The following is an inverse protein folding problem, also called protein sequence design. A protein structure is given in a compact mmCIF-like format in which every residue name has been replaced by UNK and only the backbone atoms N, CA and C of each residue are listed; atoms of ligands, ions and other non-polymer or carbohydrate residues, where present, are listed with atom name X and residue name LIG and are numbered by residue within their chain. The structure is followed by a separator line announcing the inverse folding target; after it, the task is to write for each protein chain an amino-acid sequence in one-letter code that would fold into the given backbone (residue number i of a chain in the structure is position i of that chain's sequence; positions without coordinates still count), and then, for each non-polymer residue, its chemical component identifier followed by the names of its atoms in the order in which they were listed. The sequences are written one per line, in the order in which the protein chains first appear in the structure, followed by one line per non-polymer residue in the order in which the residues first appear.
data_IF_498941508100
#
_entry.id   IF_498941508100
#
_cell.length_a   1.000
_cell.length_b   1.000
_cell.length_c   1.000
_cell.angle_alpha   90.00
_cell.angle_beta   90.00
_cell.angle_gamma   90.00
#
_symmetry.space_group_name_H-M   'P 1'
#
loop_
_entity.id
_entity.type
_entity.pdbx_description
1 polymer ?
#
# COMPACT_ATOMS: atom_id res chain seq x y z
N UNK A 1 -16.15 9.29 21.51
CA UNK A 1 -16.27 8.26 21.82
C UNK A 1 -17.03 6.89 20.75
N UNK A 2 -16.31 6.84 19.94
CA UNK A 2 -17.07 5.92 18.97
C UNK A 2 -15.69 4.92 18.68
N UNK A 3 -16.40 3.86 19.38
CA UNK A 3 -15.49 1.95 19.19
C UNK A 3 -15.54 1.88 18.02
N UNK A 4 -14.07 2.03 17.24
CA UNK A 4 -13.80 0.99 15.92
C UNK A 4 -14.26 -0.20 16.86
N UNK A 5 -14.80 -0.86 15.69
CA UNK A 5 -15.48 -2.41 14.92
C UNK A 5 -14.23 -2.81 14.51
N UNK A 6 -13.16 -3.18 15.37
CA UNK A 6 -12.33 -4.02 14.61
C UNK A 6 -12.98 -5.88 14.74
N UNK A 7 -13.75 -5.78 13.62
CA UNK A 7 -13.73 -6.88 13.06
C UNK A 7 -12.82 -8.26 13.34
N UNK A 8 -12.69 -8.61 15.33
CA UNK A 8 -11.63 -9.51 14.98
C UNK A 8 -12.38 -10.97 14.91
N UNK A 9 -12.78 -11.08 13.83
CA UNK A 9 -12.87 -12.56 13.71
C UNK A 9 -12.26 -13.39 12.79
N UNK A 10 -11.41 -14.26 13.25
CA UNK A 10 -10.73 -15.05 12.83
C UNK A 10 -10.73 -15.70 11.21
N UNK A 11 -10.11 -14.86 10.82
CA UNK A 11 -10.82 -15.49 9.45
C UNK A 11 -10.56 -16.77 8.41
N UNK A 12 -11.34 -17.87 8.12
CA UNK A 12 -10.71 -19.12 7.93
C UNK A 12 -10.46 -19.54 7.09
N UNK A 13 -9.72 -18.35 6.26
CA UNK A 13 -7.99 -18.93 5.27
C UNK A 13 -7.23 -18.10 5.93
N UNK A 14 -6.76 -18.67 7.16
CA UNK A 14 -5.52 -17.62 7.51
C UNK A 14 -4.60 -18.93 7.10
N UNK A 15 -3.51 -18.84 6.60
CA UNK A 15 -2.74 -19.94 6.52
C UNK A 15 -1.39 -19.97 7.77
N UNK A 16 -1.06 -20.92 8.26
CA UNK A 16 0.25 -21.04 9.80
C UNK A 16 1.83 -21.07 8.94
N UNK A 17 2.47 -20.40 9.69
CA UNK A 17 3.71 -20.36 9.43
C UNK A 17 4.44 -21.37 9.90
N UNK A 18 3.81 -22.36 10.25
CA UNK A 18 3.96 -24.33 10.93
C UNK A 18 3.73 -24.56 8.91
N UNK A 19 2.81 -24.73 8.42
CA UNK A 19 2.18 -25.44 7.50
C UNK A 19 2.76 -25.02 6.41
N UNK A 20 3.65 -23.04 6.31
CA UNK A 20 4.47 -23.04 5.38
C UNK A 20 6.13 -23.64 5.92
N UNK A 21 6.74 -23.58 6.66
CA UNK A 21 7.79 -24.16 6.92
C UNK A 21 8.08 -25.88 6.75
N UNK A 22 7.01 -26.14 7.22
CA UNK A 22 6.63 -27.98 6.19
C UNK A 22 6.50 -27.94 4.89
N UNK A 23 6.46 -26.95 4.13
CA UNK A 23 6.43 -26.93 2.63
C UNK A 23 5.00 -27.15 1.99
N UNK A 24 4.07 -27.56 2.88
CA UNK A 24 2.72 -28.12 2.96
C UNK A 24 1.73 -26.96 1.98
N UNK A 25 1.91 -25.54 2.06
CA UNK A 25 1.66 -24.61 0.66
C UNK A 25 2.29 -24.24 -0.49
N UNK A 26 3.11 -25.58 -0.98
CA UNK A 26 3.66 -25.48 -2.04
C UNK A 26 2.67 -25.55 -3.45
N UNK A 27 2.76 -24.46 -4.14
CA UNK A 27 1.81 -24.34 -5.30
C UNK A 27 0.86 -23.23 -5.18
N UNK A 28 0.77 -22.66 -3.81
CA UNK A 28 0.18 -21.69 -3.61
C UNK A 28 -0.39 -20.59 -4.48
N UNK A 29 -1.50 -19.79 -4.77
CA UNK A 29 -1.42 -18.50 -5.32
C UNK A 29 -1.58 -17.37 -4.75
N UNK A 30 -2.10 -17.69 -3.27
CA UNK A 30 -2.44 -16.47 -1.86
C UNK A 30 -1.97 -17.28 -0.84
N UNK A 31 -0.78 -16.46 -0.48
CA UNK A 31 -0.92 -16.61 1.21
C UNK A 31 -1.14 -15.79 1.93
N UNK A 32 -1.59 -15.76 3.49
CA UNK A 32 -2.03 -15.00 4.61
C UNK A 32 -1.73 -15.43 5.25
N UNK A 33 -0.94 -14.80 6.26
CA UNK A 33 -0.04 -14.69 7.54
C UNK A 33 0.18 -13.46 8.34
N UNK A 34 -0.61 -13.81 9.75
CA UNK A 34 -1.55 -13.10 10.75
C UNK A 34 -0.65 -13.64 11.93
N UNK A 35 0.68 -14.38 12.12
CA UNK A 35 0.82 -14.77 13.69
C UNK A 35 1.87 -14.15 14.31
N UNK A 36 2.02 -12.88 14.13
CA UNK A 36 2.68 -12.23 14.91
C UNK A 36 4.40 -12.26 14.70
N UNK A 37 4.33 -12.05 13.16
CA UNK A 37 5.25 -12.20 12.72
C UNK A 37 6.52 -10.85 12.89
N UNK A 38 7.69 -11.24 13.17
CA UNK A 38 8.58 -9.95 13.57
C UNK A 38 9.77 -9.70 12.34
N UNK A 39 9.74 -10.68 11.17
CA UNK A 39 10.50 -10.68 10.50
C UNK A 39 9.91 -11.42 8.81
N UNK A 40 10.26 -11.28 7.75
CA UNK A 40 9.84 -11.98 6.76
C UNK A 40 9.91 -13.14 6.65
N UNK A 41 9.66 -14.23 6.53
CA UNK A 41 9.83 -15.61 6.64
C UNK A 41 10.09 -16.05 5.04
N UNK A 42 11.46 -16.40 5.51
CA UNK A 42 12.54 -16.59 3.98
C UNK A 42 11.69 -18.12 3.03
N UNK A 43 11.17 -18.70 3.63
CA UNK A 43 10.05 -20.05 3.01
C UNK A 43 9.10 -19.01 2.39
N UNK A 44 8.63 -18.03 2.60
CA UNK A 44 8.08 -17.63 1.49
C UNK A 44 8.19 -17.71 0.27
N UNK A 45 9.59 -17.83 -0.27
CA UNK A 45 10.31 -17.65 -1.65
C UNK A 45 10.51 -19.28 -2.17
N UNK A 46 10.06 -19.76 -1.78
CA UNK A 46 9.88 -21.66 -1.98
C UNK A 46 8.48 -21.44 -3.06
N UNK A 47 7.12 -20.21 -2.45
CA UNK A 47 6.33 -20.14 -3.71
C UNK A 47 6.36 -18.85 -4.89
N UNK A 48 7.69 -18.61 -4.90
CA UNK A 48 8.13 -17.49 -6.41
C UNK A 48 7.14 -18.06 -7.59
N UNK A 49 7.07 -19.44 -7.95
CA UNK A 49 6.73 -19.79 -8.71
C UNK A 49 5.10 -19.78 -9.54
N UNK A 50 4.53 -19.29 -8.21
CA UNK A 50 3.08 -19.27 -8.06
C UNK A 50 2.40 -18.39 -7.16
N UNK A 51 3.01 -17.87 -6.55
CA UNK A 51 2.45 -16.89 -5.09
C UNK A 51 1.78 -15.31 -6.39
N UNK A 52 0.87 -15.15 -6.12
CA UNK A 52 0.04 -13.75 -7.01
C UNK A 52 -0.08 -12.99 -6.01
N UNK A 53 -0.97 -13.39 -4.88
CA UNK A 53 -1.39 -12.36 -3.69
C UNK A 53 -0.40 -12.80 -2.26
N UNK A 54 0.06 -11.68 -1.57
CA UNK A 54 0.63 -12.02 -0.18
C UNK A 54 0.07 -10.79 0.35
N UNK A 55 -0.48 -11.25 1.56
CA UNK A 55 -0.87 -11.09 2.50
C UNK A 55 0.00 -10.89 4.17
N UNK A 56 0.32 -9.86 4.45
CA UNK A 56 1.08 -10.03 5.82
C UNK A 56 0.72 -8.87 6.94
N UNK A 57 -0.41 -8.50 6.77
CA UNK A 57 -1.27 -7.45 7.60
C UNK A 57 -1.36 -7.92 9.26
N UNK A 58 -1.31 -7.02 10.00
CA UNK A 58 -1.87 -7.68 11.55
C UNK A 58 -0.36 -8.39 12.34
N UNK A 59 0.80 -7.81 11.98
CA UNK A 59 2.16 -8.79 12.40
C UNK A 59 2.67 -7.34 12.75
N UNK A 60 4.24 -7.58 13.38
CA UNK A 60 5.10 -6.55 13.77
C UNK A 60 6.42 -6.43 13.04
N UNK A 61 5.94 -6.57 11.47
CA UNK A 61 6.81 -6.17 10.53
C UNK A 61 7.78 -4.79 10.75
N UNK A 62 8.87 -4.65 10.17
CA UNK A 62 9.72 -3.44 9.97
C UNK A 62 10.22 -3.14 8.76
N UNK A 63 10.30 -4.16 7.92
CA UNK A 63 11.01 -4.18 6.81
C UNK A 63 10.52 -5.35 6.18
N UNK A 64 11.02 -5.48 4.43
CA UNK A 64 10.93 -6.49 3.66
C UNK A 64 12.11 -6.70 3.26
N UNK A 65 12.06 -8.17 2.68
CA UNK A 65 13.62 -8.48 2.14
C UNK A 65 14.05 -7.71 0.65
N UNK A 66 15.03 -7.14 0.81
CA UNK A 66 15.47 -6.48 -0.37
C UNK A 66 15.62 -6.98 -1.99
N UNK A 67 15.33 -8.87 -1.90
CA UNK A 67 15.15 -9.63 -2.98
C UNK A 67 13.78 -10.13 -3.01
N UNK A 68 12.56 -9.38 -2.64
CA UNK A 68 11.15 -9.44 -2.40
C UNK A 68 10.96 -10.11 -4.23
N UNK A 69 11.49 -8.71 -5.00
CA UNK A 69 11.54 -9.57 -6.57
C UNK A 69 11.82 -10.88 -7.09
N UNK A 70 12.14 -11.77 -6.49
CA UNK A 70 11.92 -13.10 -6.75
C UNK A 70 10.67 -13.44 -6.57
N UNK A 71 9.56 -13.05 -6.19
CA UNK A 71 8.19 -13.55 -6.34
C UNK A 71 7.91 -12.98 -7.46
N UNK A 72 8.17 -13.31 -8.75
CA UNK A 72 8.40 -12.84 -10.19
C UNK A 72 6.54 -13.10 -10.36
N UNK A 73 5.89 -13.58 -9.66
CA UNK A 73 4.38 -13.83 -10.04
C UNK A 73 3.45 -12.94 -9.36
N UNK A 74 4.25 -12.39 -8.32
CA UNK A 74 3.21 -11.49 -7.32
C UNK A 74 2.99 -9.90 -7.86
N UNK A 75 1.07 -10.13 -7.80
CA UNK A 75 1.01 -8.74 -8.40
C UNK A 75 -0.18 -8.31 -6.94
N UNK A 76 -0.53 -8.99 -5.90
CA UNK A 76 -0.98 -8.08 -4.71
C UNK A 76 0.09 -8.11 -3.24
N UNK A 77 0.14 -7.20 -2.59
CA UNK A 77 1.08 -7.10 -1.33
C UNK A 77 0.27 -6.54 -0.92
N UNK A 78 0.00 -7.21 1.00
CA UNK A 78 -1.20 -6.03 1.89
C UNK A 78 0.50 -6.56 3.10
N UNK A 79 0.32 -5.08 3.47
CA UNK A 79 1.68 -5.70 4.72
C UNK A 79 0.84 -4.19 5.92
N UNK A 80 -0.26 -3.73 6.28
CA UNK A 80 -1.30 -3.21 7.20
C UNK A 80 -1.04 -3.30 8.17
N UNK A 81 -1.08 -2.53 9.16
CA UNK A 81 -1.34 -3.22 10.56
C UNK A 81 0.14 -3.56 11.32
N UNK A 82 1.23 -2.52 10.48
CA UNK A 82 2.78 -3.59 11.22
C UNK A 82 3.46 -1.88 11.31
N UNK A 83 3.91 -2.23 12.04
CA UNK A 83 5.27 -0.61 12.59
C UNK A 83 6.52 -0.18 11.31
N UNK A 84 6.41 -0.01 9.97
CA UNK A 84 6.95 0.38 9.08
C UNK A 84 6.43 1.65 9.13
N UNK A 85 8.38 2.03 9.06
CA UNK A 85 7.96 4.21 8.69
C UNK A 85 8.53 4.17 7.42
N UNK A 86 8.68 3.60 6.68
CA UNK A 86 8.94 3.69 5.14
C UNK A 86 8.37 2.86 4.51
N UNK A 87 7.79 3.21 2.93
CA UNK A 87 7.37 2.10 2.45
C UNK A 87 8.87 1.60 1.62
N UNK A 88 8.72 0.18 1.91
CA UNK A 88 10.11 -0.95 1.32
C UNK A 88 10.10 -0.50 -0.33
N UNK A 89 11.71 -0.13 -0.31
CA UNK A 89 11.92 0.16 -1.79
C UNK A 89 11.90 -1.23 -2.84
N UNK A 90 12.63 -2.42 -1.73
CA UNK A 90 12.46 -3.79 -2.54
C UNK A 90 10.88 -4.12 -3.19
N UNK A 91 9.68 -3.53 -3.18
CA UNK A 91 8.69 -3.55 -3.64
C UNK A 91 8.46 -2.68 -5.40
N UNK A 92 9.49 -1.83 -5.53
CA UNK A 92 9.43 -1.09 -6.54
C UNK A 92 10.26 -2.12 -7.52
N UNK A 93 11.03 -3.08 -6.99
CA UNK A 93 11.36 -4.03 -7.75
C UNK A 93 10.31 -4.76 -8.40
N UNK A 94 9.19 -4.82 -8.00
CA UNK A 94 8.93 -6.19 -8.59
C UNK A 94 7.52 -6.01 -10.16
N UNK A 95 7.97 -6.07 -10.83
CA UNK A 95 7.68 -6.05 -12.25
C UNK A 95 6.20 -6.23 -12.25
N UNK A 96 5.28 -7.26 -12.04
CA UNK A 96 4.06 -7.43 -12.02
C UNK A 96 3.11 -6.94 -10.78
N UNK A 97 3.90 -6.34 -9.80
CA UNK A 97 3.06 -5.82 -8.72
C UNK A 97 2.11 -4.34 -9.00
N UNK A 98 0.74 -4.86 -8.54
CA UNK A 98 -0.10 -3.96 -8.89
C UNK A 98 -1.01 -3.01 -8.18
N UNK A 99 -1.51 -3.72 -7.05
CA UNK A 99 -1.83 -3.53 -5.51
C UNK A 99 -0.91 -3.70 -4.16
N UNK A 100 -0.84 -2.67 -3.93
CA UNK A 100 0.31 -2.28 -2.86
C UNK A 100 -0.65 -1.31 -1.46
N UNK A 101 -0.33 -2.17 -0.39
CA UNK A 101 -1.29 -1.64 0.86
C UNK A 101 -0.60 -2.18 2.05
N UNK A 102 -0.52 -0.63 2.50
CA UNK A 102 0.10 -0.49 4.07
C UNK A 102 -0.58 0.49 4.74
N UNK A 103 -1.73 -0.05 5.06
CA UNK A 103 -2.82 0.82 6.05
C UNK A 103 -2.54 0.90 7.50
N UNK A 104 -2.82 1.86 8.36
CA UNK A 104 -2.25 1.92 9.62
C UNK A 104 -0.89 1.31 9.73
N UNK A 105 -0.32 2.41 9.52
CA UNK A 105 1.61 2.11 9.69
C UNK A 105 1.57 3.05 10.33
N UNK A 106 3.35 3.34 10.45
CA UNK A 106 4.03 4.67 10.60
C UNK A 106 4.77 5.32 9.80
N UNK A 107 4.39 5.39 8.68
CA UNK A 107 5.14 5.27 7.14
C UNK A 107 5.44 7.02 7.49
N UNK A 108 6.30 7.62 7.30
CA UNK A 108 6.82 8.72 6.94
C UNK A 108 7.32 9.25 6.13
N UNK A 109 7.76 8.37 4.98
CA UNK A 109 8.46 8.99 3.66
C UNK A 109 8.15 7.60 2.65
N UNK A 110 7.87 7.62 1.40
CA UNK A 110 7.70 7.31 0.48
C UNK A 110 9.07 8.01 -0.55
N UNK A 111 9.75 6.88 -1.16
CA UNK A 111 10.84 7.11 -1.67
C UNK A 111 10.33 6.75 -3.51
N UNK A 112 11.11 7.29 -4.32
CA UNK A 112 10.13 6.95 -5.77
C UNK A 112 10.86 5.51 -6.08
N UNK A 113 11.75 5.09 -5.27
CA UNK A 113 12.41 3.33 -5.33
C UNK A 113 11.30 2.65 -5.42
N UNK A 114 10.37 2.84 -4.34
CA UNK A 114 9.45 2.09 -3.61
C UNK A 114 7.80 1.77 -4.29
N UNK A 115 8.21 2.55 -5.63
CA UNK A 115 7.09 2.61 -6.60
C UNK A 115 7.40 1.61 -7.69
N UNK A 116 6.28 0.51 -7.75
CA UNK A 116 6.10 -0.50 -9.15
C UNK A 116 5.86 0.13 -10.06
N UNK A 117 6.64 -0.62 -11.24
CA UNK A 117 6.32 0.35 -12.85
C UNK A 117 4.91 0.25 -12.83
N UNK A 118 3.95 -0.90 -12.93
CA UNK A 118 2.37 -1.30 -13.44
C UNK A 118 1.37 -1.04 -11.60
N UNK A 119 1.82 -0.24 -10.96
CA UNK A 119 1.45 0.00 -9.36
C UNK A 119 -0.32 0.64 -10.15
N UNK A 120 -1.30 0.19 -9.72
CA UNK A 120 -2.62 0.06 -10.16
C UNK A 120 -2.83 0.82 -8.92
N UNK A 121 -2.95 0.54 -7.94
CA UNK A 121 -3.57 0.93 -6.26
C UNK A 121 -2.40 0.61 -5.89
N UNK A 122 -2.67 2.03 -4.57
CA UNK A 122 -1.98 2.12 -3.79
C UNK A 122 -2.47 2.94 -2.31
N UNK A 123 -2.55 1.94 -1.58
CA UNK A 123 -3.15 2.02 -0.04
C UNK A 123 -2.10 2.81 1.18
N UNK A 124 -2.42 3.52 1.21
CA UNK A 124 -1.29 4.75 2.60
C UNK A 124 -2.21 4.74 3.73
N UNK A 125 -3.48 5.00 3.64
CA UNK A 125 -4.01 5.05 4.83
C UNK A 125 -3.72 5.22 6.10
N UNK A 126 -3.89 6.36 6.91
CA UNK A 126 -3.51 6.07 8.66
C UNK A 126 -1.94 5.47 8.79
N UNK A 127 -1.41 6.90 8.40
CA UNK A 127 -0.11 7.01 8.25
C UNK A 127 0.33 8.11 8.68
N UNK A 128 1.52 8.77 8.70
CA UNK A 128 2.45 10.16 8.92
C UNK A 128 2.91 10.62 7.58
N UNK A 129 2.53 10.28 6.64
CA UNK A 129 3.32 10.51 5.20
C UNK A 129 3.25 12.59 4.72
N UNK A 130 4.49 13.17 5.06
CA UNK A 130 3.98 14.75 4.83
C UNK A 130 4.22 15.26 3.42
N UNK A 131 4.39 14.28 2.25
CA UNK A 131 4.76 14.87 1.08
C UNK A 131 4.71 12.79 0.30
N UNK A 132 4.76 13.00 -0.96
CA UNK A 132 5.00 11.94 -2.24
C UNK A 132 5.88 12.31 -3.32
N UNK A 133 6.43 11.67 -3.39
CA UNK A 133 7.57 11.88 -4.85
C UNK A 133 6.60 12.22 -6.04
N UNK A 134 7.73 13.04 -6.89
CA UNK A 134 6.70 12.79 -8.11
C UNK A 134 6.58 12.11 -9.34
N UNK A 135 7.35 10.82 -8.81
CA UNK A 135 7.34 10.00 -9.84
C UNK A 135 6.11 9.14 -9.63
N UNK A 136 5.45 9.59 -8.68
CA UNK A 136 4.06 8.88 -8.87
C UNK A 136 2.92 9.09 -9.64
N UNK A 137 3.14 9.94 -10.14
CA UNK A 137 2.48 10.48 -10.73
C UNK A 137 3.15 9.79 -12.45
N UNK A 138 4.41 9.40 -12.46
CA UNK A 138 4.67 8.32 -13.75
C UNK A 138 3.95 7.28 -14.00
N UNK A 139 2.63 6.97 -13.17
CA UNK A 139 2.93 5.38 -13.19
C UNK A 139 1.39 5.42 -13.53
N UNK A 140 1.32 4.71 -14.94
CA UNK A 140 0.08 5.07 -16.31
C UNK A 140 -0.89 3.94 -15.73
N UNK A 141 -0.68 3.11 -15.37
CA UNK A 141 -2.05 2.50 -14.53
C UNK A 141 -2.49 2.67 -13.31
N UNK A 142 -2.06 4.12 -12.85
CA UNK A 142 -2.37 4.62 -11.42
C UNK A 142 -4.02 4.63 -11.30
N UNK A 143 -5.02 4.06 -10.21
CA UNK A 143 -6.25 3.99 -10.70
C UNK A 143 -7.20 4.26 -9.11
N UNK A 144 -6.10 3.97 -8.08
CA UNK A 144 -6.93 4.19 -7.03
C UNK A 144 -5.92 4.58 -5.57
N UNK A 145 -5.64 5.85 -5.49
CA UNK A 145 -4.88 6.48 -4.30
C UNK A 145 -5.47 6.92 -3.05
N UNK A 146 -5.38 5.99 -1.92
CA UNK A 146 -6.05 5.89 -0.49
C UNK A 146 -4.88 6.16 0.57
N UNK A 147 -4.90 7.83 0.50
CA UNK A 147 -4.02 8.79 1.52
C UNK A 147 -4.90 9.11 2.32
N UNK A 148 -6.25 8.84 2.90
CA UNK A 148 -6.39 9.59 3.97
C UNK A 148 -5.77 9.19 5.31
N UNK A 149 -5.89 10.09 6.29
CA UNK A 149 -5.44 10.01 7.80
C UNK A 149 -3.91 9.96 7.30
N UNK A 150 -3.31 11.15 6.79
CA UNK A 150 -2.11 10.99 7.20
C UNK A 150 -1.49 13.23 7.04
N UNK A 151 -0.62 13.62 6.53
CA UNK A 151 0.21 14.69 7.09
C UNK A 151 0.56 15.40 6.20
N UNK A 152 0.07 15.21 4.99
CA UNK A 152 0.20 15.65 3.62
C UNK A 152 -0.12 17.43 3.54
N UNK A 153 0.85 18.11 2.95
CA UNK A 153 0.78 19.41 2.55
C UNK A 153 0.23 19.90 1.36
N UNK A 154 0.52 18.90 0.39
CA UNK A 154 0.19 19.18 -1.17
C UNK A 154 0.00 17.82 -1.58
N UNK A 155 -0.02 17.69 -3.02
CA UNK A 155 -0.11 16.89 -4.12
C UNK A 155 1.29 16.93 -4.69
N UNK A 156 2.05 15.95 -5.37
CA UNK A 156 2.88 16.16 -6.39
C UNK A 156 1.92 16.65 -7.73
N UNK A 157 2.70 17.29 -8.25
CA UNK A 157 1.66 18.61 -9.59
C UNK A 157 1.35 17.24 -10.80
N UNK A 158 2.55 16.22 -10.71
CA UNK A 158 2.55 15.08 -11.73
C UNK A 158 1.58 14.56 -12.07
N UNK A 159 0.86 14.16 -10.55
CA UNK A 159 -0.64 13.59 -10.36
C UNK A 159 -1.33 13.73 -11.36
N UNK A 160 -1.26 15.05 -11.82
CA UNK A 160 -1.91 15.66 -13.53
C UNK A 160 -1.75 14.98 -14.12
N UNK A 161 -0.91 13.71 -14.85
CA UNK A 161 -0.66 12.53 -15.69
C UNK A 161 -1.53 11.38 -15.82
N UNK A 162 -1.91 11.27 -14.24
CA UNK A 162 -2.17 9.98 -14.01
C UNK A 162 -4.27 10.22 -14.60
N UNK A 163 -4.01 10.05 -15.95
CA UNK A 163 -5.20 9.72 -16.87
C UNK A 163 -6.34 8.63 -16.07
N UNK A 164 -5.73 8.04 -15.70
CA UNK A 164 -6.61 6.73 -14.96
C UNK A 164 -7.08 6.83 -13.76
N UNK A 165 -6.55 7.76 -13.08
CA UNK A 165 -7.14 7.80 -11.36
C UNK A 165 -8.57 8.38 -11.55
N UNK A 166 -9.22 7.02 -11.01
CA UNK A 166 -10.38 6.93 -10.64
C UNK A 166 -11.04 7.36 -9.22
N UNK A 167 -10.32 7.27 -8.42
CA UNK A 167 -10.27 7.51 -6.98
C UNK A 167 -9.27 7.72 -6.22
N UNK A 168 -9.68 8.84 -5.69
CA UNK A 168 -8.93 9.57 -4.54
C UNK A 168 -9.32 10.11 -3.39
N UNK A 169 -8.57 9.59 -2.12
CA UNK A 169 -8.95 9.66 -0.97
C UNK A 169 -7.71 10.55 -0.27
N UNK A 170 -7.97 11.78 0.28
CA UNK A 170 -7.09 12.68 0.75
C UNK A 170 -7.32 13.14 2.34
N UNK A 171 -9.07 12.40 2.38
CA UNK A 171 -9.24 13.39 3.81
C UNK A 171 -8.85 13.14 4.99
N UNK A 172 -8.79 13.77 5.90
CA UNK A 172 -7.94 14.00 7.38
C UNK A 172 -6.42 13.87 6.67
N UNK A 173 -6.27 15.62 6.25
CA UNK A 173 -4.53 15.43 5.79
C UNK A 173 -4.27 16.95 6.37
N UNK A 174 -3.01 17.96 5.95
CA UNK A 174 -2.94 19.40 6.23
C UNK A 174 -3.06 19.75 4.62
N UNK A 175 -3.33 19.46 3.77
CA UNK A 175 -3.43 20.08 2.74
C UNK A 175 -4.83 21.56 2.80
N UNK A 176 -4.19 22.45 2.50
CA UNK A 176 -4.44 24.34 2.56
C UNK A 176 -5.24 24.30 1.26
N UNK A 177 -4.76 23.76 -0.16
CA UNK A 177 -5.54 23.93 -1.15
C UNK A 177 -5.71 22.59 -1.74
N UNK A 178 -6.83 22.55 -2.73
CA UNK A 178 -6.88 21.30 -3.61
C UNK A 178 -6.12 21.82 -4.74
N UNK A 179 -5.69 21.12 -5.47
CA UNK A 179 -4.50 21.27 -6.86
C UNK A 179 -5.75 21.54 -8.01
N UNK A 180 -5.53 22.32 -8.73
CA UNK A 180 -6.36 22.57 -10.02
C UNK A 180 -6.83 21.50 -11.00
N UNK A 181 -5.65 20.60 -11.37
CA UNK A 181 -5.81 20.06 -11.90
C UNK A 181 -6.71 18.53 -11.57
N UNK A 182 -7.15 18.65 -10.36
CA UNK A 182 -8.10 17.29 -10.16
C UNK A 182 -9.37 17.20 -10.80
N UNK A 183 -9.82 18.34 -11.35
CA UNK A 183 -11.49 18.80 -12.31
C UNK A 183 -10.83 18.40 -13.16
N UNK A 184 -9.72 18.68 -13.74
CA UNK A 184 -9.10 17.98 -15.48
C UNK A 184 -9.02 16.54 -15.38
N UNK A 185 -8.85 15.73 -14.44
CA UNK A 185 -8.74 14.37 -14.50
C UNK A 185 -9.70 13.46 -15.11
N UNK A 186 -9.54 12.77 -15.98
CA UNK A 186 -10.62 12.20 -16.97
C UNK A 186 -11.22 10.66 -16.67
N UNK A 187 -10.66 10.60 -15.29
CA UNK A 187 -11.60 9.33 -15.03
C UNK A 187 -11.99 9.69 -13.80
N UNK A 188 -11.86 10.67 -12.71
CA UNK A 188 -11.98 10.78 -11.31
C UNK A 188 -13.71 11.04 -10.88
N UNK A 189 -13.48 9.66 -10.33
CA UNK A 189 -15.43 9.81 -10.25
C UNK A 189 -15.54 9.59 -9.02
N UNK A 190 -14.31 9.88 -7.81
CA UNK A 190 -14.54 9.70 -6.63
C UNK A 190 -13.46 10.30 -5.64
N UNK A 191 -14.02 11.59 -5.33
CA UNK A 191 -12.99 12.28 -4.43
C UNK A 191 -13.47 12.58 -2.96
N UNK A 192 -12.62 11.79 -1.65
CA UNK A 192 -12.94 12.70 -0.35
C UNK A 192 -11.47 13.42 -0.13
N UNK A 193 -12.10 14.45 0.31
CA UNK A 193 -10.97 15.55 0.69
C UNK A 193 -11.38 16.15 2.18
N UNK A 194 -12.51 15.76 2.82
CA UNK A 194 -13.07 16.31 3.72
C UNK A 194 -11.57 16.28 5.18
N UNK A 195 -11.94 17.39 6.14
CA UNK A 195 -11.19 17.57 7.12
C UNK A 195 -9.84 17.11 7.17
N UNK A 196 -9.32 18.46 6.19
CA UNK A 196 -8.42 19.19 5.60
C UNK A 196 -8.51 20.68 5.62
N UNK A 197 -7.39 21.33 6.78
CA UNK A 197 -7.95 22.97 6.49
C UNK A 197 -7.85 23.76 5.26
N UNK A 198 -8.55 23.29 4.31
CA UNK A 198 -8.63 23.82 3.06
C UNK A 198 -9.09 25.52 3.21
N UNK A 199 -8.99 26.38 2.26
CA UNK A 199 -9.63 27.65 2.73
C UNK A 199 -9.01 28.25 4.02
N UNK A 200 -7.99 28.25 4.82
CA UNK A 200 -7.68 28.75 5.77
C UNK A 200 -6.51 29.74 5.89
N UNK A 201 -7.22 31.11 6.04
CA UNK A 201 -6.02 32.47 5.31
C UNK A 201 -5.42 32.80 7.01
#
# INVERSE_FOLDING_TARGET
MMRALSDQRPNPFMHTLADLRAGKLAGIKRLNLSCGLSEFPAEIFELADTLEVLNLSGNSLTSLPDDLCRLTHLRVLFASDNPFTHLPESIGQCQQLRIVGFKANHIEQVSAAALPPRLRWLILTDNRIESLPDELGRRPDLQKLMLAGNRLRSLPATLADCHRLELLRIAANRLTELPAWLLSLPALAWLAYADNPLCVE
#
